data_IF_676739781504
#
_entry.id   IF_676739781504
#
_cell.length_a   1.000
_cell.length_b   1.000
_cell.length_c   1.000
_cell.angle_alpha   90.00
_cell.angle_beta   90.00
_cell.angle_gamma   90.00
#
_symmetry.space_group_name_H-M   'P 1'
#
loop_
_entity.id
_entity.type
_entity.pdbx_description
1 polymer ?
#
# COMPACT_ATOMS: atom_id res chain seq x y z
N UNK A 1 19.13 3.20 6.96
CA UNK A 1 18.60 3.08 5.53
C UNK A 1 16.88 3.27 5.76
N UNK A 2 16.91 4.37 5.02
CA UNK A 2 15.95 4.93 4.53
C UNK A 2 15.66 6.15 3.65
N UNK A 3 14.68 6.02 2.74
CA UNK A 3 14.55 6.52 1.62
C UNK A 3 15.36 6.47 0.24
N UNK A 4 14.34 5.53 -0.51
CA UNK A 4 14.22 5.62 -1.92
C UNK A 4 12.89 6.57 -1.94
N UNK A 5 14.07 7.70 -2.82
CA UNK A 5 12.90 9.46 -2.68
C UNK A 5 12.41 8.78 -3.98
N UNK A 6 11.03 9.62 -3.88
CA UNK A 6 10.04 9.53 -5.28
C UNK A 6 10.68 9.89 -6.57
N UNK A 7 11.65 9.66 -6.99
CA UNK A 7 12.61 9.79 -8.23
C UNK A 7 11.77 9.43 -9.42
N UNK A 8 11.18 9.28 -10.04
CA UNK A 8 10.07 8.81 -11.12
C UNK A 8 8.98 8.89 -11.88
N UNK A 9 8.67 10.37 -11.47
CA UNK A 9 7.68 10.76 -11.95
C UNK A 9 8.36 11.73 -13.05
N UNK A 10 9.13 11.71 -14.31
CA UNK A 10 9.40 12.17 -15.20
C UNK A 10 8.47 13.08 -16.21
N UNK A 11 7.40 13.64 -15.79
CA UNK A 11 6.23 14.09 -16.69
C UNK A 11 6.60 15.72 -16.46
N UNK A 12 6.88 16.26 -17.67
CA UNK A 12 7.24 17.66 -17.37
C UNK A 12 5.92 18.44 -16.92
N UNK A 13 4.48 17.38 -17.08
CA UNK A 13 3.22 18.21 -16.48
C UNK A 13 3.34 17.96 -14.75
N UNK A 14 4.04 17.32 -14.29
CA UNK A 14 4.03 16.75 -12.86
C UNK A 14 5.00 17.92 -12.15
N UNK A 15 6.42 18.11 -12.60
CA UNK A 15 7.12 19.36 -12.28
C UNK A 15 6.55 20.59 -11.98
N UNK A 16 5.65 21.19 -13.16
CA UNK A 16 5.34 21.84 -13.39
C UNK A 16 4.42 22.36 -12.71
N UNK A 17 2.94 21.24 -12.12
CA UNK A 17 2.39 20.86 -10.89
C UNK A 17 2.79 21.04 -10.08
N UNK A 18 4.06 20.44 -9.25
CA UNK A 18 4.58 20.50 -8.34
C UNK A 18 4.94 21.93 -7.87
N UNK A 19 5.71 22.61 -8.97
CA UNK A 19 6.61 24.15 -8.45
C UNK A 19 5.10 25.20 -8.20
N UNK A 20 4.41 25.29 -9.13
CA UNK A 20 3.28 26.15 -9.35
C UNK A 20 2.30 26.10 -7.96
N UNK A 21 1.88 24.74 -7.60
CA UNK A 21 1.38 24.12 -6.94
C UNK A 21 1.60 24.50 -5.31
N UNK A 22 2.99 24.37 -4.90
CA UNK A 22 3.73 25.03 -3.81
C UNK A 22 3.24 26.36 -2.92
N UNK A 23 2.83 27.15 -4.38
CA UNK A 23 2.45 28.33 -4.03
C UNK A 23 0.68 28.62 -3.53
N UNK A 24 0.43 28.41 -2.52
CA UNK A 24 -1.32 28.59 -2.04
C UNK A 24 -1.79 29.91 -3.05
N UNK A 25 -1.38 30.88 -2.91
CA UNK A 25 -1.58 32.13 -3.72
C UNK A 25 -1.82 31.62 -5.51
N UNK A 26 -1.18 30.98 -6.05
CA UNK A 26 -0.62 30.55 -7.33
C UNK A 26 -1.74 29.62 -7.51
N UNK A 27 -1.78 28.30 -6.80
CA UNK A 27 -2.84 27.57 -6.47
C UNK A 27 -4.33 27.93 -6.75
N UNK A 28 -4.56 29.28 -5.83
CA UNK A 28 -6.02 29.87 -5.74
C UNK A 28 -6.37 30.27 -7.19
N UNK A 29 -5.15 31.57 -7.71
CA UNK A 29 -5.16 31.82 -8.92
C UNK A 29 -5.85 31.24 -10.17
N UNK A 30 -5.23 29.92 -10.12
CA UNK A 30 -5.16 29.26 -11.45
C UNK A 30 -6.23 28.11 -11.39
N UNK A 31 -6.95 27.85 -10.16
CA UNK A 31 -8.25 27.30 -9.97
C UNK A 31 -9.55 28.22 -10.39
N UNK A 32 -8.99 29.46 -9.58
CA UNK A 32 -9.94 30.95 -10.16
C UNK A 32 -10.45 31.21 -11.76
N UNK A 33 -9.27 30.72 -12.74
CA UNK A 33 -9.40 30.99 -14.06
C UNK A 33 -10.04 29.40 -14.87
N UNK A 34 -9.69 28.68 -14.20
CA UNK A 34 -10.21 26.94 -14.75
C UNK A 34 -11.42 26.91 -13.85
N UNK A 35 -12.30 26.93 -12.99
CA UNK A 35 -13.00 26.73 -12.59
C UNK A 35 -14.33 27.63 -13.07
N UNK A 36 -15.53 27.33 -13.21
CA UNK A 36 -16.86 28.07 -13.22
C UNK A 36 -16.94 28.98 -11.88
N UNK A 37 -17.96 30.31 -12.32
CA UNK A 37 -18.09 30.77 -10.95
C UNK A 37 -18.86 30.39 -9.56
N UNK A 38 -19.52 29.16 -10.28
CA UNK A 38 -20.32 28.48 -9.41
C UNK A 38 -19.71 27.68 -8.09
N UNK A 39 -18.52 27.74 -8.56
CA UNK A 39 -17.36 26.65 -7.96
C UNK A 39 -16.65 27.21 -6.91
N UNK A 40 -16.88 28.70 -7.31
CA UNK A 40 -15.57 29.56 -6.13
C UNK A 40 -16.03 30.35 -5.09
N UNK A 41 -17.15 29.65 -4.53
CA UNK A 41 -17.46 30.12 -3.17
C UNK A 41 -16.16 29.72 -2.41
N UNK A 42 -15.63 30.28 -1.37
CA UNK A 42 -14.19 30.65 -1.18
C UNK A 42 -13.97 29.24 0.16
N UNK A 43 -15.21 28.73 0.94
CA UNK A 43 -15.75 27.78 1.13
C UNK A 43 -15.50 26.30 0.65
N UNK A 44 -15.53 26.32 -0.81
CA UNK A 44 -15.21 25.25 -1.49
C UNK A 44 -13.96 24.87 -2.01
N UNK A 45 -13.63 25.94 -2.40
CA UNK A 45 -12.23 26.12 -2.69
C UNK A 45 -10.78 25.17 -1.48
N UNK A 46 -11.55 25.62 -0.36
CA UNK A 46 -10.77 25.30 0.86
C UNK A 46 -10.83 23.82 0.90
N UNK A 47 -12.19 23.08 0.57
CA UNK A 47 -12.33 21.69 0.51
C UNK A 47 -11.75 20.91 -0.49
N UNK A 48 -11.78 21.60 -1.60
CA UNK A 48 -11.46 21.19 -3.17
C UNK A 48 -9.47 20.52 -2.54
N UNK A 49 -8.67 21.65 -2.16
CA UNK A 49 -7.54 22.14 -1.70
C UNK A 49 -7.18 20.95 -0.69
N UNK A 50 -7.67 20.62 0.10
CA UNK A 50 -8.03 19.36 1.36
C UNK A 50 -8.21 17.88 0.64
N UNK A 51 -9.08 18.27 -0.51
CA UNK A 51 -9.41 16.71 -1.24
C UNK A 51 -8.75 16.32 -1.75
N UNK A 52 -7.71 17.19 -2.72
CA UNK A 52 -6.42 17.19 -3.80
C UNK A 52 -5.17 16.70 -2.87
N UNK A 53 -5.08 16.78 -1.61
CA UNK A 53 -4.20 16.64 -0.46
C UNK A 53 -2.72 17.40 -0.30
N UNK A 54 -3.48 18.79 -1.14
CA UNK A 54 -2.65 19.60 -1.20
C UNK A 54 -2.61 20.48 0.28
N UNK A 55 -3.81 20.24 0.93
CA UNK A 55 -3.82 21.10 2.42
C UNK A 55 -3.26 19.77 3.47
N UNK A 56 -3.58 18.68 3.11
CA UNK A 56 -3.80 17.21 3.62
C UNK A 56 -2.82 16.04 3.67
N UNK A 57 -1.94 15.81 4.26
CA UNK A 57 -1.15 14.57 4.23
C UNK A 57 -1.95 13.70 3.69
N UNK A 58 -1.53 12.36 2.57
CA UNK A 58 -2.23 11.84 1.72
C UNK A 58 -3.10 11.06 2.13
N UNK A 59 -2.69 10.19 3.81
CA UNK A 59 -3.18 9.72 4.57
C UNK A 59 -4.67 9.80 5.14
N UNK A 60 -4.79 11.54 5.58
CA UNK A 60 -5.51 11.77 6.26
C UNK A 60 -7.01 11.98 4.83
N UNK A 61 -6.73 12.36 3.78
CA UNK A 61 -7.31 12.09 2.54
C UNK A 61 -9.15 11.27 3.07
N UNK A 62 -9.61 11.24 2.43
CA UNK A 62 -11.36 10.45 2.41
C UNK A 62 -11.21 9.49 1.71
N UNK A 63 -10.58 9.89 0.20
CA UNK A 63 -10.43 8.55 -0.51
C UNK A 63 -9.19 7.98 -0.50
N UNK A 64 -7.95 8.25 0.04
CA UNK A 64 -6.67 7.67 0.45
C UNK A 64 -7.63 6.35 1.83
N UNK A 65 -7.85 6.98 2.63
CA UNK A 65 -8.75 6.08 3.78
C UNK A 65 -9.70 4.98 2.77
N UNK A 66 -10.55 5.21 2.15
CA UNK A 66 -11.51 4.15 1.55
C UNK A 66 -10.32 3.37 0.76
N UNK A 67 -9.80 3.56 0.09
CA UNK A 67 -8.99 2.82 -0.75
C UNK A 67 -8.54 1.97 0.37
N UNK A 68 -7.81 2.10 1.54
CA UNK A 68 -6.92 1.43 2.52
C UNK A 68 -7.87 0.23 3.18
N UNK A 69 -9.36 1.20 3.52
CA UNK A 69 -9.83 0.05 3.84
C UNK A 69 -10.91 -0.82 2.91
N UNK A 70 -10.81 -0.37 1.80
CA UNK A 70 -11.64 -1.71 0.53
C UNK A 70 -10.53 -2.71 0.25
N UNK A 71 -8.74 -2.29 0.40
CA UNK A 71 -7.87 -3.05 -0.09
C UNK A 71 -6.98 -4.10 1.28
N UNK A 72 -7.29 -3.74 2.45
CA UNK A 72 -6.78 -3.80 3.57
C UNK A 72 -7.26 -5.41 3.54
N UNK A 73 -8.21 -5.93 3.31
CA UNK A 73 -9.05 -7.41 3.44
C UNK A 73 -8.16 -8.43 2.52
N UNK A 74 -7.58 -7.78 1.19
CA UNK A 74 -7.26 -8.41 0.16
C UNK A 74 -5.62 -8.31 0.66
N UNK A 75 -5.07 -7.41 0.85
CA UNK A 75 -3.60 -7.10 1.34
C UNK A 75 -3.14 -8.48 2.35
N UNK A 76 -3.88 -8.39 3.28
CA UNK A 76 -3.88 -9.50 4.44
C UNK A 76 -4.11 -10.73 4.10
N UNK A 77 -5.12 -10.94 3.11
CA UNK A 77 -5.54 -12.17 2.59
C UNK A 77 -3.83 -12.84 1.73
N UNK A 78 -3.33 -11.92 0.50
CA UNK A 78 -2.05 -12.04 -0.52
C UNK A 78 -0.88 -12.20 0.94
N UNK A 79 -0.89 -11.25 1.73
CA UNK A 79 0.20 -11.50 2.65
C UNK A 79 0.39 -12.95 3.39
N UNK A 80 -1.28 -13.17 4.01
CA UNK A 80 -1.41 -14.67 4.30
C UNK A 80 -0.92 -15.53 3.34
N UNK A 81 -1.39 -15.78 1.97
CA UNK A 81 -0.54 -16.86 0.78
C UNK A 81 0.55 -16.49 0.63
N UNK A 82 1.77 -15.70 0.80
CA UNK A 82 2.80 -15.36 0.81
C UNK A 82 3.32 -16.14 2.06
N UNK A 83 2.85 -16.29 2.85
CA UNK A 83 3.71 -17.08 4.40
C UNK A 83 3.28 -18.26 4.32
N UNK A 84 1.71 -18.82 3.65
CA UNK A 84 1.72 -20.15 3.42
C UNK A 84 2.76 -20.84 2.13
N UNK A 85 2.69 -20.05 1.07
CA UNK A 85 3.65 -20.38 0.10
C UNK A 85 5.14 -20.79 0.12
N UNK A 86 5.73 -19.88 1.32
CA UNK A 86 6.98 -19.49 2.02
C UNK A 86 7.33 -20.97 2.80
N UNK A 87 6.11 -21.28 3.60
CA UNK A 87 6.12 -22.27 4.48
C UNK A 87 6.12 -23.45 3.85
N UNK A 88 5.79 -23.91 2.88
CA UNK A 88 4.95 -25.07 2.07
C UNK A 88 6.11 -25.33 1.30
N UNK A 89 7.20 -24.13 1.04
CA UNK A 89 8.65 -24.08 0.06
C UNK A 89 9.19 -24.67 0.89
N UNK A 90 9.53 -24.25 2.41
CA UNK A 90 10.95 -25.04 3.27
C UNK A 90 10.38 -26.06 3.82
N UNK A 91 8.94 -26.59 3.91
CA UNK A 91 8.89 -28.01 4.24
C UNK A 91 8.79 -28.82 3.06
N UNK A 92 8.78 -28.68 1.70
CA UNK A 92 9.56 -29.23 0.89
C UNK A 92 10.79 -29.82 0.64
N UNK A 93 11.50 -28.38 0.93
CA UNK A 93 13.17 -28.69 0.89
C UNK A 93 13.35 -29.37 2.06
N UNK A 94 12.72 -30.22 3.10
CA UNK A 94 12.72 -30.48 4.60
C UNK A 94 12.56 -32.15 4.01
N UNK A 95 11.33 -31.99 3.74
CA UNK A 95 10.27 -33.55 3.78
C UNK A 95 10.87 -33.84 2.55
N UNK A 96 10.77 -33.76 1.52
CA UNK A 96 10.91 -33.86 0.12
C UNK A 96 9.49 -34.41 -0.36
N UNK A 97 8.51 -34.71 0.26
CA UNK A 97 7.15 -35.07 -0.03
C UNK A 97 6.52 -34.49 0.88
N UNK A 98 5.02 -33.78 0.30
CA UNK A 98 4.42 -32.98 1.17
C UNK A 98 3.37 -33.50 0.45
N UNK A 99 2.24 -34.30 1.43
CA UNK A 99 0.73 -34.89 0.88
C UNK A 99 -0.62 -33.81 0.75
N UNK A 100 -1.17 -33.95 0.28
CA UNK A 100 -1.62 -33.12 -0.04
C UNK A 100 -2.87 -32.87 1.29
N UNK A 101 -2.70 -33.62 2.25
CA UNK A 101 -3.42 -33.44 3.43
C UNK A 101 -2.90 -32.98 3.73
N UNK A 102 -1.72 -32.73 3.85
CA UNK A 102 -0.57 -32.11 4.81
C UNK A 102 -0.29 -30.51 4.39
N UNK A 103 -0.59 -30.08 3.06
CA UNK A 103 -0.42 -29.23 2.31
C UNK A 103 -1.62 -28.24 3.04
N UNK A 104 -3.13 -29.09 2.60
CA UNK A 104 -4.27 -28.36 3.45
C UNK A 104 -4.13 -27.94 4.76
N UNK A 105 -3.69 -28.84 5.53
CA UNK A 105 -3.15 -28.36 6.69
C UNK A 105 -2.56 -27.14 7.33
N UNK A 106 -1.05 -27.07 6.18
CA UNK A 106 -0.44 -25.47 6.40
C UNK A 106 -1.41 -24.37 5.72
N UNK A 107 -2.14 -24.69 4.90
CA UNK A 107 -3.00 -23.60 4.48
C UNK A 107 -4.05 -23.04 5.57
N UNK A 108 -4.47 -23.89 6.13
CA UNK A 108 -5.99 -23.63 7.07
C UNK A 108 -4.60 -22.42 8.12
N UNK A 109 -3.46 -22.78 8.66
CA UNK A 109 -2.98 -22.48 9.49
C UNK A 109 -3.27 -21.11 9.61
N UNK A 110 -3.64 -20.25 10.78
CA UNK A 110 -3.50 -18.83 10.95
C UNK A 110 -2.00 -17.93 10.52
N UNK A 111 -1.74 -16.90 10.94
CA UNK A 111 -0.58 -16.13 10.02
C UNK A 111 0.31 -16.66 11.22
N UNK A 112 0.18 -16.02 12.35
CA UNK A 112 0.69 -16.53 13.83
C UNK A 112 1.68 -17.87 13.44
N UNK A 113 0.80 -18.62 13.82
CA UNK A 113 1.33 -20.33 13.38
C UNK A 113 2.39 -20.23 12.03
N UNK A 114 1.91 -19.64 10.89
CA UNK A 114 2.36 -19.55 10.12
C UNK A 114 3.97 -18.90 10.29
N UNK A 115 4.11 -17.70 10.76
CA UNK A 115 5.64 -17.10 11.15
C UNK A 115 6.01 -17.90 12.19
N UNK A 116 5.70 -18.87 13.03
CA UNK A 116 6.31 -19.36 14.22
C UNK A 116 7.07 -20.83 13.50
N UNK A 117 6.05 -21.36 12.34
CA UNK A 117 6.38 -22.44 11.51
C UNK A 117 7.53 -21.88 10.41
N UNK A 118 7.72 -20.76 9.76
CA UNK A 118 8.99 -20.45 9.19
C UNK A 118 9.75 -20.15 9.64
N UNK A 119 9.75 -19.47 10.85
CA UNK A 119 11.31 -19.30 12.00
C UNK A 119 12.00 -20.50 12.57
N UNK A 120 10.63 -21.56 12.39
CA UNK A 120 11.83 -23.12 13.46
C UNK A 120 11.83 -23.88 12.19
N UNK A 121 11.45 -23.71 10.80
CA UNK A 121 11.93 -24.78 10.02
C UNK A 121 13.41 -24.90 9.50
N UNK A 122 13.61 -23.56 9.31
CA UNK A 122 15.45 -23.42 9.58
C UNK A 122 16.16 -24.28 10.20
N UNK A 123 15.97 -24.17 11.41
CA UNK A 123 16.41 -24.43 12.41
C UNK A 123 16.48 -26.06 13.44
N UNK A 124 15.66 -26.70 12.32
CA UNK A 124 15.44 -28.14 12.22
C UNK A 124 16.33 -29.07 11.57
N UNK A 125 17.11 -29.56 12.23
CA UNK A 125 18.70 -30.11 11.57
C UNK A 125 18.12 -30.91 10.19
N UNK A 126 18.46 -31.09 9.23
CA UNK A 126 18.09 -32.10 8.57
C UNK A 126 18.87 -33.79 9.06
N UNK A 127 17.80 -33.98 9.23
CA UNK A 127 18.19 -35.74 9.92
C UNK A 127 18.07 -36.73 8.23
N UNK A 128 19.73 -36.68 8.64
CA UNK A 128 20.96 -37.46 7.08
C UNK A 128 19.84 -38.78 7.18
#
# INVERSE_FOLDING_TARGET
MISKTMEEINNPHDVYFRESFTRREIAQDFLRQQLPAELLELEQLTDFLIMLGEMTPLEQTRAYREIVAKNQPIWLEEGRQREVQLALRLLRRRLSKLTKAQQASVQSLPVEQLEDLGEALPRLQRRR
#
